data_IF_067864373168
#
_entry.id   IF_067864373168
#
_cell.length_a   1.000
_cell.length_b   1.000
_cell.length_c   1.000
_cell.angle_alpha   90.00
_cell.angle_beta   90.00
_cell.angle_gamma   90.00
#
_symmetry.space_group_name_H-M   'P 1'
#
loop_
_entity.id
_entity.type
_entity.pdbx_description
1 polymer ?
#
# COMPACT_ATOMS: atom_id res chain seq x y z
N UNK A 1 45.15 23.63 -2.65
CA UNK A 1 44.16 24.11 -3.12
C UNK A 1 42.87 23.41 -3.79
N UNK A 2 43.37 22.96 -5.01
CA UNK A 2 42.14 21.97 -5.62
C UNK A 2 42.10 20.46 -5.07
N UNK A 3 43.12 20.04 -4.47
CA UNK A 3 42.63 18.82 -3.54
C UNK A 3 41.97 18.82 -2.36
N UNK A 4 42.30 20.11 -1.17
CA UNK A 4 41.18 20.50 -0.05
C UNK A 4 40.24 20.77 -0.73
N UNK A 5 39.79 21.43 -1.94
CA UNK A 5 38.42 21.84 -2.42
C UNK A 5 37.87 20.66 -2.58
N UNK A 6 38.45 19.79 -3.57
CA UNK A 6 37.63 18.42 -3.72
C UNK A 6 37.55 17.69 -2.48
N UNK A 7 38.13 17.63 -1.29
CA UNK A 7 38.06 16.68 -0.12
C UNK A 7 36.97 17.21 0.71
N UNK A 8 37.28 19.12 0.85
CA UNK A 8 36.14 19.16 1.29
C UNK A 8 34.62 18.92 0.55
N UNK A 9 34.49 19.60 -0.90
CA UNK A 9 33.17 18.16 -1.45
C UNK A 9 32.72 16.82 -0.96
N UNK A 10 33.97 16.27 -0.92
CA UNK A 10 33.92 14.87 -1.13
C UNK A 10 32.61 14.47 0.29
N UNK A 11 33.31 15.20 1.66
CA UNK A 11 32.92 15.35 3.08
C UNK A 11 31.46 15.99 2.73
N UNK A 12 31.53 16.91 2.31
CA UNK A 12 30.10 17.79 2.28
C UNK A 12 29.22 16.59 1.64
N UNK A 13 29.46 16.34 0.59
CA UNK A 13 28.53 15.14 -0.62
C UNK A 13 28.43 13.94 0.43
N UNK A 14 28.74 13.47 1.31
CA UNK A 14 28.91 11.99 2.10
C UNK A 14 27.91 12.77 2.95
N UNK A 15 28.07 13.89 3.79
CA UNK A 15 27.33 14.48 5.25
C UNK A 15 25.95 14.44 4.57
N UNK A 16 25.78 15.07 4.11
CA UNK A 16 24.15 15.66 3.09
C UNK A 16 24.04 14.07 2.80
N UNK A 17 24.68 12.86 2.33
CA UNK A 17 24.13 11.63 1.89
C UNK A 17 23.82 10.73 3.75
N UNK A 18 24.81 10.74 4.47
CA UNK A 18 24.24 10.48 5.52
C UNK A 18 22.87 10.92 6.17
N UNK A 19 23.05 12.06 6.33
CA UNK A 19 21.99 12.78 6.78
C UNK A 19 19.94 12.41 6.32
N UNK A 20 20.17 12.44 4.47
CA UNK A 20 19.21 11.81 3.86
C UNK A 20 18.92 10.33 4.57
N UNK A 21 19.89 9.49 4.53
CA UNK A 21 19.80 8.14 4.68
C UNK A 21 19.31 8.14 6.18
N UNK A 22 19.63 9.23 7.21
CA UNK A 22 19.30 9.01 8.59
C UNK A 22 17.90 9.27 8.70
N UNK A 23 17.61 10.29 8.11
CA UNK A 23 15.93 10.60 7.73
C UNK A 23 15.21 9.66 7.28
N UNK A 24 15.91 8.80 6.19
CA UNK A 24 15.01 7.87 5.43
C UNK A 24 14.44 6.56 6.44
N UNK A 25 16.04 6.17 7.67
CA UNK A 25 15.86 5.32 8.42
C UNK A 25 15.15 5.83 9.84
N UNK A 26 14.60 6.75 10.40
CA UNK A 26 13.77 7.33 10.90
C UNK A 26 12.42 7.28 10.86
N UNK A 27 12.09 7.92 9.52
CA UNK A 27 10.91 7.21 8.78
C UNK A 27 10.23 5.92 8.84
N UNK A 28 11.65 5.47 8.13
CA UNK A 28 11.15 3.71 8.11
C UNK A 28 10.91 3.13 9.68
N UNK A 29 11.61 3.63 10.65
CA UNK A 29 11.63 3.27 11.64
C UNK A 29 9.96 3.78 12.31
N UNK A 30 9.89 4.77 12.76
CA UNK A 30 8.58 5.13 13.07
C UNK A 30 7.22 4.82 12.53
N UNK A 31 7.18 4.50 10.72
CA UNK A 31 6.25 3.94 10.67
C UNK A 31 6.45 2.16 10.97
N UNK A 32 7.41 1.85 11.27
CA UNK A 32 7.30 -0.18 11.66
C UNK A 32 7.07 -0.05 13.02
N UNK A 33 7.19 0.69 14.09
CA UNK A 33 6.64 0.89 15.17
C UNK A 33 5.14 0.94 15.25
N UNK A 34 4.60 1.90 14.34
CA UNK A 34 3.36 2.34 14.23
C UNK A 34 2.38 1.07 13.63
N UNK A 35 3.17 -0.10 13.03
CA UNK A 35 2.74 -1.12 12.55
C UNK A 35 2.04 -2.01 13.14
N UNK A 36 3.51 -2.02 14.36
CA UNK A 36 3.24 -2.61 15.62
C UNK A 36 2.73 -2.82 16.51
N UNK A 37 2.07 -1.24 16.53
CA UNK A 37 0.61 -0.69 17.79
C UNK A 37 -0.27 -0.57 17.13
N UNK A 38 -0.55 -0.45 15.70
CA UNK A 38 -1.99 -0.32 14.86
C UNK A 38 -2.72 -1.08 14.38
N UNK A 39 -3.76 -2.01 15.21
CA UNK A 39 -4.56 -3.06 14.73
C UNK A 39 -5.25 -2.72 13.59
N UNK A 40 -5.67 -1.63 12.72
CA UNK A 40 -6.36 -1.19 11.52
C UNK A 40 -4.99 -1.10 10.51
N UNK A 41 -5.43 -1.82 9.22
CA UNK A 41 -4.41 -1.45 8.41
C UNK A 41 -4.78 -0.30 7.25
N UNK A 42 -6.15 0.27 7.55
CA UNK A 42 -6.10 1.09 7.00
C UNK A 42 -5.96 2.61 7.56
N UNK A 43 -5.59 2.88 8.92
CA UNK A 43 -4.86 3.91 9.66
C UNK A 43 -3.67 4.17 9.66
N UNK A 44 -2.98 2.79 9.51
CA UNK A 44 -1.74 2.97 9.45
C UNK A 44 -1.00 2.77 8.11
N UNK A 45 -2.10 2.81 6.68
CA UNK A 45 -1.92 2.73 5.01
C UNK A 45 -2.19 4.16 4.83
N UNK A 46 -2.88 4.91 5.90
CA UNK A 46 -3.27 6.26 5.65
C UNK A 46 -2.05 7.17 6.29
N UNK A 47 -1.47 7.00 7.40
CA UNK A 47 -0.08 7.96 7.69
C UNK A 47 0.63 7.69 7.07
N UNK A 48 0.79 6.00 6.33
CA UNK A 48 2.14 6.30 5.75
C UNK A 48 1.76 6.77 4.73
N UNK A 49 0.78 7.15 3.98
CA UNK A 49 0.66 7.44 2.63
C UNK A 49 0.90 9.26 2.73
N UNK A 50 0.21 9.79 4.29
CA UNK A 50 0.25 11.69 4.64
C UNK A 50 2.07 11.76 4.44
N UNK A 51 2.39 10.52 5.15
CA UNK A 51 4.10 10.82 5.46
C UNK A 51 4.85 11.07 3.86
N UNK A 52 4.63 10.01 3.16
CA UNK A 52 4.58 9.52 1.76
C UNK A 52 4.56 10.89 1.11
N UNK A 53 3.30 11.25 1.05
CA UNK A 53 2.90 12.62 0.03
C UNK A 53 3.79 13.95 0.56
N UNK A 54 3.79 14.09 1.78
CA UNK A 54 4.89 15.23 2.54
C UNK A 54 6.02 14.96 1.97
N UNK A 55 6.81 13.81 2.24
CA UNK A 55 8.70 13.75 2.20
C UNK A 55 8.61 14.20 0.63
N UNK A 56 7.48 13.57 -0.59
CA UNK A 56 7.66 13.62 -1.81
C UNK A 56 6.93 15.05 -2.36
N UNK A 57 7.03 16.39 -1.36
CA UNK A 57 5.81 17.03 -1.93
C UNK A 57 4.79 16.96 -2.98
N UNK A 58 4.10 15.79 -2.57
CA UNK A 58 3.19 15.25 -3.50
C UNK A 58 1.55 15.74 -3.23
N UNK A 59 1.19 16.47 -4.69
CA UNK A 59 0.12 17.19 -4.33
C UNK A 59 -1.05 16.17 -3.76
N UNK A 60 -1.59 14.80 -4.18
CA UNK A 60 -2.33 13.89 -3.84
C UNK A 60 -1.73 12.57 -3.81
N UNK A 61 -1.85 11.12 -3.20
CA UNK A 61 -1.75 9.97 -3.03
C UNK A 61 -2.72 8.68 -2.76
N UNK A 62 -2.50 8.04 -3.33
CA UNK A 62 -3.55 6.56 -3.15
C UNK A 62 -2.87 5.38 -2.40
N UNK A 63 -3.06 4.54 -1.37
CA UNK A 63 -3.04 3.46 -1.55
C UNK A 63 -4.29 2.28 -1.76
N UNK A 64 -3.66 1.49 -2.90
CA UNK A 64 -4.46 0.25 -3.34
C UNK A 64 -4.59 -1.17 -2.45
N UNK A 65 -5.09 -1.79 -2.54
CA UNK A 65 -4.54 -3.21 -2.28
C UNK A 65 -5.44 -4.43 -2.81
N UNK A 66 -5.24 -5.47 -2.61
CA UNK A 66 -6.16 -6.42 -2.75
C UNK A 66 -7.11 -7.46 -2.52
N UNK A 67 -8.12 -7.48 -2.45
CA UNK A 67 -9.18 -8.23 -1.51
C UNK A 67 -9.85 -9.12 -2.06
N UNK A 68 -8.91 -10.20 -2.23
CA UNK A 68 -9.25 -11.57 -2.38
C UNK A 68 -10.24 -11.91 -1.86
N UNK A 69 -10.73 -11.94 -0.81
CA UNK A 69 -12.45 -12.42 -0.63
C UNK A 69 -13.42 -11.97 -0.68
N UNK A 70 -13.37 -10.67 -1.77
CA UNK A 70 -13.93 -9.84 -2.09
C UNK A 70 -13.99 -9.53 -3.59
N UNK A 71 -13.24 -10.30 -4.09
CA UNK A 71 -12.92 -9.99 -5.40
C UNK A 71 -12.44 -8.65 -5.92
N UNK A 72 -11.90 -7.85 -5.40
CA UNK A 72 -12.06 -6.58 -5.82
C UNK A 72 -10.68 -6.14 -5.37
N UNK A 73 -10.56 -4.56 -6.11
CA UNK A 73 -9.17 -4.00 -5.85
C UNK A 73 -9.67 -2.99 -5.26
N UNK A 74 -9.49 -2.13 -4.04
CA UNK A 74 -10.17 -1.01 -2.97
C UNK A 74 -8.89 -0.46 -2.73
N UNK A 75 -8.80 1.07 -2.73
CA UNK A 75 -8.42 2.48 -1.87
C UNK A 75 -8.62 2.14 -0.52
N UNK A 76 -7.76 2.13 0.43
CA UNK A 76 -7.12 1.70 1.68
C UNK A 76 -6.92 3.10 2.20
N UNK A 77 -6.42 3.59 1.77
CA UNK A 77 -6.08 5.33 1.40
C UNK A 77 -6.16 6.16 0.89
N UNK A 78 -6.43 7.49 1.11
CA UNK A 78 -6.08 8.64 -0.18
C UNK A 78 -5.78 9.69 0.47
N UNK A 79 -5.20 10.43 0.08
CA UNK A 79 -4.40 11.89 0.46
C UNK A 79 -5.19 13.10 -0.76
N UNK A 80 -5.57 13.86 -0.42
CA UNK A 80 -5.29 15.38 -1.66
C UNK A 80 -4.92 16.61 -0.39
N UNK A 81 -4.27 17.56 -1.09
CA UNK A 81 -3.53 18.58 0.00
C UNK A 81 -3.21 18.30 1.18
N UNK A 82 -2.57 17.11 1.54
CA UNK A 82 -1.96 16.73 2.63
C UNK A 82 -3.01 16.26 3.75
N UNK A 83 -4.42 16.00 3.32
CA UNK A 83 -5.63 15.50 4.08
C UNK A 83 -5.87 14.08 3.82
N UNK A 84 -6.10 13.47 5.07
CA UNK A 84 -7.14 11.97 4.53
C UNK A 84 -8.75 12.24 4.63
N UNK A 85 -8.91 11.93 3.13
CA UNK A 85 -10.51 11.92 2.36
C UNK A 85 -10.76 10.82 1.77
N UNK A 86 -11.62 10.47 1.55
CA UNK A 86 -12.37 9.45 0.28
C UNK A 86 -11.78 10.05 -0.85
N UNK A 87 -11.76 9.21 -2.01
CA UNK A 87 -11.26 10.00 -2.93
C UNK A 87 -13.06 10.47 -4.02
N UNK A 88 -13.01 11.29 -4.35
CA UNK A 88 -14.26 11.70 -5.66
C UNK A 88 -14.39 10.61 -6.58
N UNK A 89 -14.03 9.64 -6.62
CA UNK A 89 -14.70 8.40 -7.43
C UNK A 89 -14.45 7.16 -6.85
N UNK A 90 -14.95 6.34 -7.91
CA UNK A 90 -15.30 5.05 -6.94
C UNK A 90 -13.83 4.57 -5.77
N UNK A 91 -14.37 4.18 -4.88
CA UNK A 91 -13.02 3.23 -3.71
C UNK A 91 -12.59 1.99 -3.95
N UNK A 92 -13.98 0.93 -4.78
CA UNK A 92 -13.11 -0.22 -5.37
C UNK A 92 -13.80 -0.46 -6.51
N UNK A 93 -12.87 -1.80 -7.20
CA UNK A 93 -13.06 -1.89 -8.93
C UNK A 93 -13.26 -3.58 -8.35
N UNK A 94 -14.02 -4.63 -9.33
CA UNK A 94 -13.69 -5.88 -9.62
C UNK A 94 -12.15 -6.23 -9.92
N UNK A 95 -11.73 -7.16 -9.92
CA UNK A 95 -10.87 -7.74 -9.79
C UNK A 95 -10.43 -8.08 -11.43
N UNK A 96 -11.98 -8.51 -12.24
CA UNK A 96 -11.67 -8.94 -13.90
C UNK A 96 -12.16 -7.34 -14.44
N UNK A 97 -11.76 -6.02 -13.50
CA UNK A 97 -11.84 -5.15 -14.14
C UNK A 97 -10.60 -4.58 -15.10
N UNK A 98 -10.91 -3.59 -16.14
CA UNK A 98 -9.70 -2.83 -17.21
C UNK A 98 -8.28 -3.09 -15.55
N UNK A 99 -8.22 -2.30 -14.50
CA UNK A 99 -7.59 -2.23 -14.00
C UNK A 99 -6.61 -3.40 -13.24
N UNK A 100 -7.76 -4.62 -13.09
CA UNK A 100 -6.77 -5.87 -12.24
C UNK A 100 -6.18 -6.75 -13.51
N UNK A 101 -7.05 -6.83 -14.74
CA UNK A 101 -6.46 -7.02 -15.88
C UNK A 101 -5.13 -6.81 -16.25
N UNK A 102 -4.66 -5.90 -16.16
CA UNK A 102 -3.34 -4.72 -16.57
C UNK A 102 -2.53 -5.02 -15.45
N UNK A 103 -2.98 -4.96 -14.21
CA UNK A 103 -2.20 -4.55 -12.95
C UNK A 103 -2.11 -5.23 -12.11
N UNK A 104 -2.85 -6.73 -12.43
CA UNK A 104 -2.97 -8.09 -11.40
C UNK A 104 -1.76 -8.68 -11.56
N UNK A 105 -0.58 -8.81 -11.91
CA UNK A 105 0.55 -8.98 -11.72
C UNK A 105 1.47 -8.21 -11.03
N UNK A 106 2.94 -8.93 -10.91
CA UNK A 106 3.83 -8.09 -10.38
C UNK A 106 4.29 -7.31 -11.89
N UNK A 107 4.73 -6.00 -11.41
CA UNK A 107 5.36 -4.87 -12.13
C UNK A 107 6.80 -4.23 -11.70
N UNK A 108 7.03 -3.62 -12.67
CA UNK A 108 8.37 -2.89 -12.02
C UNK A 108 7.65 -1.03 -11.87
N UNK A 109 8.18 0.04 -11.07
CA UNK A 109 7.32 1.07 -11.04
C UNK A 109 7.03 1.90 -11.86
N UNK A 110 6.00 2.47 -11.93
CA UNK A 110 6.06 3.62 -13.08
C UNK A 110 5.46 4.88 -12.96
N UNK A 111 6.10 5.30 -13.86
CA UNK A 111 6.05 6.90 -13.92
C UNK A 111 5.37 7.35 -14.94
N UNK A 112 3.75 8.13 -14.84
CA UNK A 112 3.03 8.17 -15.58
C UNK A 112 2.82 9.88 -16.31
N UNK A 113 2.55 10.02 -16.79
CA UNK A 113 2.34 11.12 -17.97
C UNK A 113 1.13 11.66 -17.67
N UNK A 114 0.23 12.02 -16.97
CA UNK A 114 -1.32 12.47 -17.06
C UNK A 114 -1.73 12.69 -18.34
N UNK A 115 -0.84 13.55 -19.23
CA UNK A 115 -1.51 14.20 -20.71
C UNK A 115 -1.18 13.08 -21.48
N UNK A 116 -0.60 12.19 -21.59
CA UNK A 116 -0.30 10.79 -22.99
C UNK A 116 -1.29 9.47 -22.16
N UNK A 117 -1.72 9.80 -20.73
CA UNK A 117 -2.86 8.54 -20.32
C UNK A 117 -4.24 8.86 -21.39
N UNK A 118 -4.34 8.06 -22.23
CA UNK A 118 -5.63 7.96 -22.73
C UNK A 118 -6.94 7.08 -22.55
N UNK A 119 -5.95 5.56 -21.75
CA UNK A 119 -6.92 4.49 -21.38
C UNK A 119 -7.45 4.99 -19.75
N UNK A 120 -8.32 4.91 -19.45
CA UNK A 120 -9.07 4.72 -18.09
C UNK A 120 -8.81 3.51 -17.62
N UNK A 121 -8.12 3.39 -16.49
CA UNK A 121 -8.12 1.77 -16.03
C UNK A 121 -9.31 1.74 -14.34
N UNK A 122 -9.23 3.16 -13.73
CA UNK A 122 -9.83 3.09 -12.96
C UNK A 122 -11.38 4.29 -13.20
N UNK A 123 -12.58 4.15 -12.88
CA UNK A 123 -13.12 4.94 -13.46
C UNK A 123 -13.53 6.54 -12.32
N UNK A 124 -13.48 6.97 -13.11
CA UNK A 124 -13.35 8.64 -12.14
C UNK A 124 -11.82 9.24 -12.32
N UNK A 125 -10.47 8.15 -11.92
CA UNK A 125 -9.66 8.76 -11.45
C UNK A 125 -8.98 9.37 -12.29
N UNK A 126 -8.65 9.06 -14.12
CA UNK A 126 -8.28 10.24 -14.48
C UNK A 126 -8.87 11.29 -14.78
N UNK A 127 -10.10 11.73 -14.80
CA UNK A 127 -10.73 12.39 -15.14
C UNK A 127 -10.82 14.09 -13.95
N UNK A 128 -10.66 12.88 -12.48
CA UNK A 128 -9.82 13.37 -11.34
C UNK A 128 -8.77 13.93 -11.41
N UNK A 129 -7.37 13.14 -12.47
CA UNK A 129 -6.52 13.34 -12.32
C UNK A 129 -5.76 15.16 -13.17
N UNK A 130 -6.93 14.95 -14.33
CA UNK A 130 -7.02 16.48 -15.00
C UNK A 130 -7.88 17.47 -14.60
N UNK A 131 -8.71 17.08 -13.99
CA UNK A 131 -9.46 18.55 -13.19
C UNK A 131 -8.48 18.42 -11.65
N UNK A 132 -7.67 18.17 -11.31
CA UNK A 132 -6.40 18.67 -10.11
C UNK A 132 -5.41 19.12 -10.81
N UNK A 133 -5.37 19.39 -11.88
CA UNK A 133 -4.26 19.77 -12.50
C UNK A 133 -3.05 18.68 -12.14
N UNK A 134 -3.36 17.50 -11.72
CA UNK A 134 -2.08 16.26 -11.96
C UNK A 134 -1.11 16.18 -13.68
N UNK A 135 0.28 16.49 -13.15
CA UNK A 135 0.80 16.53 -14.87
C UNK A 135 1.80 14.69 -14.46
N UNK A 136 1.85 14.42 -13.15
CA UNK A 136 2.76 13.40 -13.58
C UNK A 136 2.26 12.03 -12.06
N UNK A 137 2.22 11.03 -12.27
CA UNK A 137 1.60 9.96 -11.31
C UNK A 137 3.51 9.30 -11.16
N UNK A 138 3.48 8.72 -9.74
CA UNK A 138 4.44 7.82 -9.37
C UNK A 138 3.76 6.68 -8.47
N UNK A 139 3.98 5.46 -9.88
CA UNK A 139 3.08 3.93 -9.03
C UNK A 139 4.29 2.87 -8.73
N UNK A 140 3.98 2.91 -7.37
CA UNK A 140 5.04 1.46 -6.82
C UNK A 140 4.17 0.44 -6.36
N UNK A 141 4.17 -0.84 -6.74
CA UNK A 141 3.62 -2.20 -6.61
C UNK A 141 4.35 -2.56 -5.31
N UNK A 142 3.06 -2.85 -4.78
CA UNK A 142 3.25 -3.53 -3.46
C UNK A 142 3.65 -5.53 -3.71
N UNK A 143 4.60 -5.47 -3.86
CA UNK A 143 4.82 -7.16 -4.23
C UNK A 143 5.16 -8.37 -2.94
N UNK A 144 4.84 -9.36 -2.68
CA UNK A 144 5.09 -10.19 -1.38
C UNK A 144 5.17 -11.34 -2.43
N UNK A 145 6.24 -11.95 -2.67
CA UNK A 145 6.56 -12.70 -3.12
C UNK A 145 6.27 -13.07 -5.08
N UNK A 146 5.89 -14.05 -5.27
CA UNK A 146 5.17 -13.82 -7.07
C UNK A 146 3.81 -13.19 -7.02
N UNK A 147 3.35 -12.59 -6.05
CA UNK A 147 2.20 -11.87 -6.30
C UNK A 147 1.93 -9.90 -6.12
N UNK A 148 1.14 -9.35 -6.73
CA UNK A 148 0.76 -8.42 -6.49
C UNK A 148 -0.13 -8.20 -5.23
N UNK A 149 -0.32 -7.47 -4.42
CA UNK A 149 -0.74 -7.09 -3.37
C UNK A 149 -1.33 -5.59 -3.34
N UNK A 150 -1.19 -4.75 -4.13
CA UNK A 150 -1.21 -3.49 -3.73
C UNK A 150 -0.84 -2.46 -4.77
N UNK A 151 -0.88 -1.04 -4.42
CA UNK A 151 -0.15 -0.09 -5.14
C UNK A 151 -0.16 1.07 -4.03
N UNK A 152 0.54 1.59 -4.53
CA UNK A 152 1.78 3.09 -3.61
C UNK A 152 1.30 4.11 -4.79
N UNK A 153 0.47 4.94 -4.64
CA UNK A 153 0.33 5.81 -5.79
C UNK A 153 0.62 7.34 -5.41
N UNK A 154 1.70 8.51 -6.25
CA UNK A 154 2.02 9.97 -5.76
C UNK A 154 1.20 10.46 -6.87
N UNK A 155 1.24 11.59 -6.96
CA UNK A 155 -0.04 12.33 -7.66
C UNK A 155 0.78 13.80 -7.34
N UNK A 156 1.57 14.26 -8.73
CA UNK A 156 2.53 15.50 -8.92
C UNK A 156 1.90 17.16 -9.92
N UNK A 157 2.10 17.98 -9.20
CA UNK A 157 1.45 19.10 -10.32
C UNK A 157 3.08 19.61 -11.55
N UNK A 158 4.02 18.74 -11.48
CA UNK A 158 5.21 18.50 -12.32
C UNK A 158 5.00 17.11 -12.96
N UNK A 159 6.30 16.77 -13.71
CA UNK A 159 6.99 15.88 -14.53
C UNK A 159 6.75 14.77 -13.65
N UNK A 160 6.80 13.22 -13.91
CA UNK A 160 6.98 12.18 -12.99
C UNK A 160 8.30 11.88 -13.03
N UNK A 161 9.04 12.17 -14.03
CA UNK A 161 10.10 12.16 -14.37
C UNK A 161 11.15 12.86 -13.10
N UNK A 162 10.80 14.01 -12.88
CA UNK A 162 11.62 14.52 -12.35
C UNK A 162 11.09 14.12 -10.66
N UNK A 163 10.86 13.32 -9.78
CA UNK A 163 10.46 12.29 -9.09
C UNK A 163 12.09 11.89 -9.30
N UNK A 164 12.62 11.67 -8.09
CA UNK A 164 13.83 11.24 -8.31
C UNK A 164 13.50 9.57 -8.06
N UNK A 165 13.96 8.54 -8.36
CA UNK A 165 14.10 7.07 -7.98
C UNK A 165 14.87 7.43 -6.29
N UNK A 166 14.05 6.52 -5.65
CA UNK A 166 14.23 7.25 -4.01
C UNK A 166 13.91 5.58 -3.20
N UNK A 167 15.29 5.03 -2.47
CA UNK A 167 15.01 4.17 -1.51
C UNK A 167 14.03 4.57 -0.64
N UNK A 168 13.55 5.91 -0.45
CA UNK A 168 12.72 6.11 0.59
C UNK A 168 11.59 5.24 -0.16
N UNK A 169 10.65 5.69 -1.11
CA UNK A 169 9.84 5.25 -1.91
C UNK A 169 9.78 4.00 -2.00
N UNK A 170 10.87 3.15 -2.28
CA UNK A 170 11.33 1.46 -2.19
C UNK A 170 10.50 0.88 -0.73
N UNK A 171 11.22 1.87 0.36
CA UNK A 171 10.94 1.49 1.64
C UNK A 171 9.45 1.45 2.18
N UNK A 172 8.67 2.91 1.80
CA UNK A 172 7.77 2.98 2.46
C UNK A 172 6.82 2.20 1.08
N UNK A 173 7.12 1.31 0.33
CA UNK A 173 6.23 0.46 -0.58
C UNK A 173 6.36 -0.96 -0.06
N UNK A 174 7.54 -1.58 0.49
CA UNK A 174 7.90 -2.19 1.06
C UNK A 174 7.31 -2.35 2.47
N UNK A 175 6.86 -1.70 3.17
CA UNK A 175 6.45 -1.34 4.91
C UNK A 175 4.61 -1.57 4.39
N UNK A 176 4.42 -1.53 3.62
CA UNK A 176 3.33 -0.95 3.01
C UNK A 176 2.48 -2.47 2.79
N UNK A 177 3.29 -3.43 1.54
CA UNK A 177 3.39 -4.45 1.20
C UNK A 177 3.42 -5.32 2.41
N UNK A 178 4.07 -5.11 3.32
CA UNK A 178 4.28 -6.08 4.69
C UNK A 178 3.13 -6.01 5.69
N UNK A 179 2.59 -4.74 5.60
CA UNK A 179 1.42 -4.40 6.89
C UNK A 179 0.15 -5.29 5.96
N UNK A 180 0.29 -4.62 4.75
CA UNK A 180 -1.04 -5.32 3.73
C UNK A 180 -1.03 -7.29 4.25
N UNK A 181 0.24 -7.63 3.69
CA UNK A 181 0.17 -8.98 4.24
C UNK A 181 -0.02 -9.84 5.70
N UNK A 182 0.37 -8.97 6.89
CA UNK A 182 0.34 -9.38 7.95
C UNK A 182 -0.99 -9.29 8.70
N UNK A 183 -2.01 -8.43 7.94
CA UNK A 183 -3.41 -8.38 8.04
C UNK A 183 -4.49 -9.50 7.56
N UNK A 184 -3.75 -9.53 6.02
CA UNK A 184 -4.37 -10.71 5.49
C UNK A 184 -3.94 -12.38 6.20
N UNK A 185 -2.55 -11.86 6.30
CA UNK A 185 -2.53 -13.62 7.47
C UNK A 185 -3.41 -13.67 8.82
N UNK A 186 -3.21 -12.58 9.75
CA UNK A 186 -3.89 -12.26 11.02
C UNK A 186 -5.32 -13.03 9.95
N UNK A 187 -6.35 -12.59 9.33
CA UNK A 187 -7.74 -12.71 8.74
C UNK A 187 -7.96 -14.22 8.60
N UNK A 188 -7.00 -14.59 8.02
CA UNK A 188 -6.95 -15.75 7.70
C UNK A 188 -6.90 -17.10 8.84
N UNK A 189 -5.79 -16.68 9.47
CA UNK A 189 -5.82 -17.39 10.85
C UNK A 189 -7.01 -17.31 11.40
N UNK A 190 -7.40 -16.39 11.79
CA UNK A 190 -9.16 -15.71 12.22
C UNK A 190 -10.01 -17.08 12.10
N UNK A 191 -9.98 -16.81 10.56
CA UNK A 191 -10.73 -17.85 9.62
C UNK A 191 -10.73 -18.87 10.22
N UNK A 192 -9.62 -19.48 9.96
CA UNK A 192 -9.54 -21.17 10.08
C UNK A 192 -10.13 -21.45 11.72
N UNK A 193 -9.25 -20.48 12.83
CA UNK A 193 -9.80 -20.83 13.99
C UNK A 193 -11.48 -21.06 14.39
N UNK A 194 -12.25 -19.70 13.79
CA UNK A 194 -13.24 -20.17 13.42
C UNK A 194 -13.99 -21.60 13.09
N UNK A 195 -13.68 -22.30 12.02
CA UNK A 195 -13.63 -23.10 10.97
C UNK A 195 -13.54 -24.43 12.25
N UNK A 196 -12.45 -24.48 12.90
CA UNK A 196 -11.84 -25.35 13.83
C UNK A 196 -13.29 -25.58 14.91
N UNK A 197 -13.34 -24.76 15.51
CA UNK A 197 -13.94 -24.37 16.58
C UNK A 197 -15.49 -25.19 16.34
N UNK A 198 -16.06 -24.29 15.04
CA UNK A 198 -17.20 -24.95 14.50
C UNK A 198 -17.22 -26.75 14.39
N UNK A 199 -16.36 -27.37 13.84
CA UNK A 199 -16.14 -28.32 13.72
C UNK A 199 -16.10 -29.50 15.37
N UNK A 200 -15.53 -28.95 16.04
CA UNK A 200 -15.20 -29.20 17.38
C UNK A 200 -16.64 -29.64 18.12
N UNK A 201 -17.90 -28.27 17.63
CA UNK A 201 -19.24 -28.22 18.57
C UNK A 201 -19.32 -28.80 17.50
N UNK A 202 -19.67 -29.20 16.28
CA UNK A 202 -20.24 -29.93 15.80
C UNK A 202 -19.96 -31.82 16.30
N UNK A 203 -18.90 -31.67 16.52
CA UNK A 203 -18.50 -33.02 16.92
C UNK A 203 -18.89 -33.37 18.41
N UNK A 204 -19.24 -32.68 19.02
CA UNK A 204 -19.73 -32.64 20.64
C UNK A 204 -20.79 -33.17 20.56
N UNK A 205 -21.92 -32.06 19.77
CA UNK A 205 -23.41 -32.48 19.61
C UNK A 205 -23.49 -33.65 18.89
N UNK A 206 -22.47 -34.47 18.17
CA UNK A 206 -22.78 -35.62 17.31
C UNK A 206 -22.86 -36.83 18.20
N UNK A 207 -21.63 -36.45 19.20
CA UNK A 207 -21.13 -37.68 20.13
C UNK A 207 -22.16 -37.30 21.57
N UNK A 208 -22.55 -36.26 22.09
CA UNK A 208 -24.05 -36.04 22.94
C UNK A 208 -25.14 -36.59 22.45
N UNK A 209 -25.90 -36.72 21.59
CA UNK A 209 -26.83 -37.28 20.44
C UNK A 209 -26.42 -38.53 20.62
N UNK A 210 -25.55 -39.43 20.34
CA UNK A 210 -25.31 -40.68 20.02
C UNK A 210 -25.36 -41.37 21.50
N UNK A 211 -24.65 -40.52 22.55
CA UNK A 211 -24.41 -41.14 23.82
C UNK A 211 -26.02 -41.35 24.28
N UNK A 212 -27.08 -40.02 24.27
CA UNK A 212 -28.39 -40.06 24.57
C UNK A 212 -29.28 -41.33 23.61
N UNK A 213 -28.36 -41.20 22.82
CA UNK A 213 -29.39 -42.80 21.82
C UNK A 213 -28.97 -44.15 22.80
N UNK A 214 -27.65 -43.97 23.17
CA UNK A 214 -27.47 -45.43 23.44
C UNK A 214 -27.78 -45.66 24.89
N UNK A 215 -28.01 -44.41 26.02
CA UNK A 215 -28.73 -44.62 27.23
C UNK A 215 -30.32 -45.04 27.28
N UNK A 216 -31.15 -45.47 26.41
CA UNK A 216 -32.48 -45.20 25.71
C UNK A 216 -32.47 -46.76 25.81
N UNK A 217 -32.05 -47.48 25.28
CA UNK A 217 -31.65 -49.27 24.77
C UNK A 217 -31.64 -50.00 26.34
#
# INVERSE_FOLDING_TARGET
RLLDDMRRERERAAEEHATELAKANAVIRGNLERLASEPDLNGFLGHLLLEATRQFNAASGAVVVSRDSLQEWRIAAHVREGKLEEPPYPISVPTGSAFGNRFGQPHEPMYIDVAQQHQEFWPGMLAFDRREGHIGKVVYPLVFGARNVGFLLLRFRRKAEDVPHSELLVALAQQATLAVQLTRLAYQAKEAAVLVERARIGQEIHDGLAQAFTGIL
#
